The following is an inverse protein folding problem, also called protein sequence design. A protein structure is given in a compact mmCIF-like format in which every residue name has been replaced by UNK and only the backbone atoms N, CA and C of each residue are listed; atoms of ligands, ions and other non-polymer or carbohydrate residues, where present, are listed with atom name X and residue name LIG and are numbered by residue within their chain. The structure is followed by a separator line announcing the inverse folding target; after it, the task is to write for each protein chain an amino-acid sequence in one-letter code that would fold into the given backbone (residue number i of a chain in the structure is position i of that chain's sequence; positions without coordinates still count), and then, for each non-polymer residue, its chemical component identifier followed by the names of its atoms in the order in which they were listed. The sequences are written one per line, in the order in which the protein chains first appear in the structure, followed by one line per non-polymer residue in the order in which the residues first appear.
data_IF_182174879821
#
_entry.id   IF_182174879821
#
_cell.length_a   1.000
_cell.length_b   1.000
_cell.length_c   1.000
_cell.angle_alpha   90.00
_cell.angle_beta   90.00
_cell.angle_gamma   90.00
#
_symmetry.space_group_name_H-M   'P 1'
#
loop_
_entity.id
_entity.type
_entity.pdbx_description
1 polymer ?
#
# COMPACT_ATOMS: atom_id res chain seq x y z
N UNK A 1 -77.57 -27.66 -20.62
CA UNK A 1 -77.01 -26.37 -20.57
C UNK A 1 -76.14 -26.71 -19.50
N UNK A 2 -74.49 -26.86 -20.20
CA UNK A 2 -72.89 -27.06 -18.87
C UNK A 2 -71.74 -27.25 -19.69
N UNK A 3 -71.92 -27.42 -20.60
CA UNK A 3 -70.81 -27.77 -22.06
C UNK A 3 -69.33 -26.58 -22.52
N UNK A 4 -70.47 -25.71 -22.41
CA UNK A 4 -69.73 -24.15 -23.24
C UNK A 4 -68.98 -23.25 -22.52
N UNK A 5 -69.63 -23.30 -21.10
CA UNK A 5 -68.59 -22.32 -20.39
C UNK A 5 -67.40 -22.72 -19.94
N UNK A 6 -67.26 -23.79 -19.34
CA UNK A 6 -65.45 -24.21 -19.19
C UNK A 6 -64.41 -24.38 -20.46
N UNK A 7 -64.88 -24.25 -21.89
CA UNK A 7 -63.82 -23.98 -22.55
C UNK A 7 -63.90 -22.51 -22.97
N UNK A 8 -64.40 -21.53 -22.66
CA UNK A 8 -64.17 -20.52 -22.81
C UNK A 8 -63.22 -19.59 -21.12
N UNK A 9 -63.57 -20.38 -20.25
CA UNK A 9 -62.53 -19.76 -19.26
C UNK A 9 -61.19 -20.69 -19.11
N UNK A 10 -60.74 -21.65 -19.76
CA UNK A 10 -59.24 -22.00 -20.21
C UNK A 10 -59.16 -21.35 -21.14
N UNK A 11 -59.61 -20.73 -22.19
CA UNK A 11 -58.87 -19.66 -23.08
C UNK A 11 -58.72 -18.24 -22.43
N UNK A 12 -59.29 -17.76 -21.77
CA UNK A 12 -58.66 -16.45 -20.72
C UNK A 12 -57.27 -16.67 -20.01
N UNK A 13 -57.55 -17.54 -19.58
CA UNK A 13 -55.77 -18.01 -18.29
C UNK A 13 -54.44 -17.84 -19.24
N UNK A 14 -54.81 -19.14 -20.25
CA UNK A 14 -53.94 -19.05 -21.31
C UNK A 14 -53.40 -17.62 -21.68
N UNK A 15 -53.91 -16.66 -22.03
CA UNK A 15 -53.60 -15.32 -22.69
C UNK A 15 -52.88 -14.30 -21.83
N UNK A 16 -52.83 -14.68 -20.78
CA UNK A 16 -52.07 -13.81 -19.22
C UNK A 16 -50.75 -14.37 -19.10
N UNK A 17 -50.32 -15.40 -19.98
CA UNK A 17 -48.59 -15.49 -19.96
C UNK A 17 -47.85 -14.72 -21.28
N UNK A 18 -48.13 -13.45 -21.00
CA UNK A 18 -47.61 -12.34 -21.71
C UNK A 18 -46.12 -12.42 -21.91
N UNK A 19 -45.41 -13.56 -23.05
CA UNK A 19 -44.20 -13.74 -23.01
C UNK A 19 -43.25 -12.52 -23.37
N UNK A 20 -42.47 -12.47 -22.02
CA UNK A 20 -41.25 -10.86 -22.10
C UNK A 20 -41.32 -10.86 -23.56
N UNK A 21 -41.02 -9.41 -23.91
CA UNK A 21 -41.19 -8.47 -24.60
C UNK A 21 -39.25 -8.62 -25.18
N UNK A 22 -38.86 -8.94 -26.38
CA UNK A 22 -37.30 -8.55 -26.01
C UNK A 22 -36.51 -7.59 -25.73
N UNK A 23 -36.88 -6.35 -25.45
CA UNK A 23 -36.46 -5.32 -24.10
C UNK A 23 -36.25 -6.04 -23.09
N UNK A 24 -37.72 -6.50 -22.73
CA UNK A 24 -37.65 -6.95 -21.14
C UNK A 24 -36.74 -7.99 -20.63
N UNK A 25 -36.38 -9.13 -21.96
CA UNK A 25 -34.86 -9.72 -21.58
C UNK A 25 -33.28 -9.23 -21.84
N UNK A 26 -33.39 -8.31 -22.66
CA UNK A 26 -32.48 -7.90 -23.21
C UNK A 26 -31.77 -7.19 -21.95
N UNK A 27 -32.84 -6.18 -20.80
CA UNK A 27 -32.96 -5.20 -19.88
C UNK A 27 -32.24 -6.38 -18.51
N UNK A 28 -33.21 -7.52 -18.37
CA UNK A 28 -32.38 -8.88 -17.24
C UNK A 28 -31.27 -9.24 -17.71
N UNK A 29 -31.07 -9.42 -19.08
CA UNK A 29 -29.66 -9.88 -19.30
C UNK A 29 -28.38 -9.15 -18.72
N UNK A 30 -28.57 -7.41 -19.44
CA UNK A 30 -27.65 -6.57 -18.63
C UNK A 30 -28.01 -6.53 -17.29
N UNK A 31 -28.50 -6.52 -16.53
CA UNK A 31 -28.97 -6.57 -15.42
C UNK A 31 -28.04 -7.60 -14.42
N UNK A 32 -28.26 -9.15 -15.04
CA UNK A 32 -27.37 -10.02 -14.69
C UNK A 32 -26.06 -10.25 -14.98
N UNK A 33 -25.29 -9.15 -15.93
CA UNK A 33 -24.09 -9.11 -16.30
C UNK A 33 -23.77 -7.78 -15.22
N UNK A 34 -24.31 -7.12 -14.81
CA UNK A 34 -23.87 -5.97 -13.92
C UNK A 34 -23.69 -6.32 -12.96
N UNK A 35 -24.85 -7.53 -11.88
CA UNK A 35 -24.95 -7.84 -10.94
C UNK A 35 -23.39 -9.27 -10.62
N UNK A 36 -23.35 -10.07 -12.03
CA UNK A 36 -22.02 -11.01 -11.83
C UNK A 36 -20.56 -10.00 -11.78
N UNK A 37 -20.90 -8.73 -12.70
CA UNK A 37 -19.66 -7.95 -12.62
C UNK A 37 -19.56 -7.56 -11.50
N UNK A 38 -20.45 -6.98 -10.58
CA UNK A 38 -19.81 -6.29 -9.48
C UNK A 38 -19.76 -7.54 -8.14
N UNK A 39 -20.70 -8.57 -8.64
CA UNK A 39 -19.81 -9.83 -7.40
C UNK A 39 -18.83 -10.08 -8.31
N UNK A 40 -17.85 -10.38 -8.58
CA UNK A 40 -16.57 -10.23 -9.42
C UNK A 40 -15.29 -9.28 -8.60
N UNK A 41 -16.41 -8.32 -9.01
CA UNK A 41 -15.40 -6.82 -8.40
C UNK A 41 -15.05 -6.91 -6.93
N UNK A 42 -16.57 -7.54 -6.14
CA UNK A 42 -16.41 -7.68 -4.84
C UNK A 42 -14.90 -9.09 -4.29
N UNK A 43 -15.38 -10.18 -5.13
CA UNK A 43 -14.31 -10.95 -4.82
C UNK A 43 -13.59 -10.68 -5.05
N UNK A 44 -12.90 -9.80 -6.25
CA UNK A 44 -11.23 -9.73 -6.59
C UNK A 44 -11.37 -8.73 -5.08
N UNK A 45 -11.68 -7.86 -5.24
CA UNK A 45 -11.37 -6.92 -4.07
C UNK A 45 -11.32 -7.46 -2.58
N UNK A 46 -11.97 -8.43 -2.03
CA UNK A 46 -11.62 -9.02 -0.56
C UNK A 46 -10.36 -9.95 -1.20
N UNK A 47 -10.20 -10.82 -2.11
CA UNK A 47 -9.06 -11.53 -2.22
C UNK A 47 -7.87 -11.10 -2.32
N UNK A 48 -7.95 -9.62 -3.05
CA UNK A 48 -6.78 -9.07 -2.63
C UNK A 48 -6.28 -7.97 -1.31
N UNK A 49 -7.42 -8.02 -0.94
CA UNK A 49 -7.24 -7.31 0.91
C UNK A 49 -6.97 -8.42 1.66
N UNK A 50 -7.50 -9.93 1.63
CA UNK A 50 -6.30 -11.04 2.16
C UNK A 50 -5.31 -11.30 1.48
N UNK A 51 -4.83 -11.02 0.75
CA UNK A 51 -3.30 -11.11 0.01
C UNK A 51 -2.58 -10.07 0.50
N UNK A 52 -3.19 -8.65 0.51
CA UNK A 52 -2.21 -7.88 1.22
C UNK A 52 -1.89 -8.13 2.77
N UNK A 53 -3.14 -8.59 3.32
CA UNK A 53 -2.67 -8.89 4.45
C UNK A 53 -1.59 -10.28 4.77
N UNK A 54 -1.85 -10.94 3.92
CA UNK A 54 -0.87 -12.45 3.72
C UNK A 54 0.87 -11.44 3.89
N UNK A 55 0.83 -10.37 2.91
CA UNK A 55 2.00 -9.91 2.40
C UNK A 55 2.36 -9.22 3.77
N UNK A 56 1.85 -8.52 4.42
CA UNK A 56 2.44 -7.86 6.08
C UNK A 56 3.66 -8.68 6.75
N UNK A 57 4.45 -8.39 6.93
CA UNK A 57 5.41 -9.18 7.59
C UNK A 57 4.83 -9.40 9.15
N UNK A 58 5.30 -10.76 9.82
CA UNK A 58 4.55 -10.64 10.88
C UNK A 58 5.61 -11.07 11.89
N UNK A 59 6.91 -10.90 11.54
CA UNK A 59 8.37 -11.44 12.38
C UNK A 59 8.95 -9.76 11.91
N UNK A 60 10.03 -9.54 13.36
CA UNK A 60 11.14 -9.06 12.72
C UNK A 60 12.35 -10.09 12.07
N UNK A 61 13.22 -9.48 10.69
CA UNK A 61 14.03 -9.85 10.36
C UNK A 61 15.46 -9.47 10.07
N UNK A 62 16.32 -10.05 11.03
CA UNK A 62 17.63 -10.04 11.15
C UNK A 62 18.74 -9.36 10.09
N UNK A 63 18.82 -8.10 10.26
CA UNK A 63 20.35 -7.79 9.03
C UNK A 63 21.55 -8.43 9.26
N UNK A 64 21.98 -9.36 8.57
CA UNK A 64 23.03 -10.36 8.29
C UNK A 64 23.82 -9.41 7.78
N UNK A 65 23.76 -8.84 6.74
CA UNK A 65 24.74 -7.85 5.88
C UNK A 65 24.52 -6.42 6.02
N UNK A 66 25.46 -5.68 6.09
CA UNK A 66 25.68 -3.90 5.70
C UNK A 66 25.01 -3.56 5.03
N UNK A 67 24.11 -2.62 4.70
CA UNK A 67 24.05 -1.67 3.34
C UNK A 67 24.59 -0.16 3.43
N UNK A 68 24.26 0.54 2.81
CA UNK A 68 25.02 1.52 2.45
C UNK A 68 24.20 2.68 3.11
N UNK A 69 23.36 2.46 3.48
CA UNK A 69 22.29 3.54 4.06
C UNK A 69 21.31 2.79 5.16
N UNK A 70 20.54 3.40 5.79
CA UNK A 70 19.27 3.09 6.57
C UNK A 70 18.34 4.39 6.29
N UNK A 71 17.01 3.80 6.67
CA UNK A 71 16.11 4.96 5.93
C UNK A 71 15.29 4.79 6.94
N UNK A 72 14.55 5.95 7.33
CA UNK A 72 13.60 5.44 8.55
C UNK A 72 12.38 6.32 8.18
N UNK A 73 11.09 6.03 7.91
CA UNK A 73 10.06 6.61 7.81
C UNK A 73 9.42 6.74 9.08
N UNK A 74 8.78 8.04 9.36
CA UNK A 74 8.60 8.89 10.62
C UNK A 74 6.98 8.12 11.00
N UNK A 75 6.35 8.15 12.04
CA UNK A 75 5.03 7.86 12.47
C UNK A 75 5.16 7.26 13.99
N UNK A 76 5.90 6.70 14.40
CA UNK A 76 6.16 6.19 15.65
C UNK A 76 7.64 6.20 16.03
N UNK A 77 7.43 6.23 17.45
CA UNK A 77 9.12 6.55 18.55
C UNK A 77 10.06 5.05 18.05
N UNK A 78 8.99 4.02 18.22
CA UNK A 78 9.95 2.74 18.20
C UNK A 78 10.72 2.55 16.90
N UNK A 79 10.03 3.07 15.71
CA UNK A 79 10.92 2.86 14.40
C UNK A 79 12.07 3.53 14.38
N UNK A 80 12.51 4.54 14.71
CA UNK A 80 13.62 5.82 14.84
C UNK A 80 14.63 5.10 15.88
N UNK A 81 14.37 4.37 17.12
CA UNK A 81 14.68 3.34 18.02
C UNK A 81 15.78 2.37 17.34
N UNK A 82 14.58 1.51 16.64
CA UNK A 82 15.54 0.52 15.77
C UNK A 82 16.17 1.11 14.76
N UNK A 83 16.04 2.03 14.09
CA UNK A 83 16.84 2.75 13.12
C UNK A 83 18.49 2.67 13.95
N UNK A 84 18.09 4.03 14.89
CA UNK A 84 19.63 3.95 15.06
C UNK A 84 20.50 2.89 15.85
N UNK A 85 19.49 1.77 16.62
CA UNK A 85 20.09 0.67 16.73
C UNK A 85 21.03 -0.06 15.68
N UNK A 86 20.12 -0.49 14.39
CA UNK A 86 21.18 -1.08 13.31
C UNK A 86 22.01 0.10 13.09
N UNK A 87 21.75 1.91 13.16
CA UNK A 87 22.96 2.40 12.90
C UNK A 87 24.41 2.06 13.78
N UNK A 88 24.05 2.04 14.84
CA UNK A 88 24.99 1.47 16.46
C UNK A 88 25.29 0.30 15.94
N UNK A 89 24.81 -0.54 15.57
CA UNK A 89 25.14 -1.94 15.26
C UNK A 89 25.97 -2.06 14.01
N UNK A 90 26.57 -0.85 13.34
CA UNK A 90 27.09 -0.71 11.89
C UNK A 90 26.42 -1.46 10.83
N UNK A 91 25.02 -1.81 10.46
CA UNK A 91 24.17 -2.10 9.74
C UNK A 91 24.07 -1.42 8.39
N UNK A 92 24.42 0.21 8.49
CA UNK A 92 24.64 1.03 7.32
C UNK A 92 25.83 2.27 7.90
N UNK A 93 26.12 3.18 6.53
CA UNK A 93 26.88 3.79 7.11
C UNK A 93 26.11 5.18 7.58
N UNK A 94 25.12 5.53 7.09
CA UNK A 94 24.28 6.70 7.57
C UNK A 94 23.16 6.36 7.46
N UNK A 95 22.60 7.25 8.65
CA UNK A 95 20.93 6.81 8.41
C UNK A 95 19.98 8.32 8.06
N UNK A 96 18.97 8.12 7.12
CA UNK A 96 17.81 9.26 7.30
C UNK A 96 16.78 9.07 7.92
N UNK A 97 16.40 9.80 8.69
CA UNK A 97 14.68 9.72 9.26
C UNK A 97 14.01 10.78 8.31
N UNK A 98 13.26 10.19 7.43
CA UNK A 98 12.44 10.80 6.39
C UNK A 98 11.09 11.11 7.05
N UNK A 99 10.67 12.69 7.02
CA UNK A 99 8.99 12.92 7.13
C UNK A 99 8.95 13.32 8.35
N UNK A 100 10.40 14.10 8.85
CA UNK A 100 10.13 14.79 9.94
C UNK A 100 9.48 16.31 9.98
N UNK A 101 8.71 16.51 11.11
CA UNK A 101 8.24 17.87 11.10
C UNK A 101 8.73 19.11 11.09
N UNK A 102 8.60 19.75 10.34
CA UNK A 102 9.77 20.87 10.00
C UNK A 102 10.46 21.46 10.72
N UNK A 103 9.80 22.06 12.50
CA UNK A 103 10.23 22.41 13.87
C UNK A 103 11.12 21.47 14.43
N UNK A 104 11.37 20.39 13.72
CA UNK A 104 12.17 19.41 14.60
C UNK A 104 13.53 19.18 14.11
N UNK A 105 14.19 19.64 15.39
CA UNK A 105 15.95 19.34 15.08
C UNK A 105 16.42 18.56 15.52
N UNK A 106 17.56 18.25 14.85
CA UNK A 106 18.53 17.52 15.48
C UNK A 106 19.21 17.05 16.84
N UNK A 107 18.91 18.34 17.67
CA UNK A 107 19.47 18.62 19.01
C UNK A 107 18.22 18.38 19.82
N UNK A 108 17.12 18.23 19.24
CA UNK A 108 15.72 17.60 19.56
C UNK A 108 16.14 16.51 19.88
N UNK A 109 16.26 15.72 19.10
CA UNK A 109 16.33 14.29 18.78
C UNK A 109 17.17 13.57 19.36
N UNK A 110 18.18 13.91 19.53
CA UNK A 110 19.30 13.92 20.35
C UNK A 110 19.16 14.18 22.18
N UNK A 111 18.06 15.25 22.66
CA UNK A 111 17.53 14.82 23.92
C UNK A 111 17.16 13.98 24.12
N UNK A 112 15.70 13.30 23.17
CA UNK A 112 14.64 12.51 23.58
C UNK A 112 15.68 11.12 23.33
N UNK A 113 16.91 11.15 22.68
CA UNK A 113 17.43 9.93 22.94
C UNK A 113 19.34 10.14 23.12
N UNK A 114 19.42 10.32 24.62
CA UNK A 114 21.06 10.66 24.65
C UNK A 114 21.79 10.05 24.32
N UNK A 115 21.59 8.20 24.61
CA UNK A 115 22.51 7.15 24.32
C UNK A 115 23.28 7.62 22.76
N UNK A 116 22.06 8.20 21.62
CA UNK A 116 22.94 8.06 20.90
C UNK A 116 23.15 9.31 19.62
N UNK A 117 23.60 9.89 20.85
CA UNK A 117 23.99 11.78 20.36
C UNK A 117 25.38 11.39 19.81
N UNK A 118 26.36 10.94 19.63
CA UNK A 118 27.45 10.16 19.27
C UNK A 118 27.03 10.09 17.49
N UNK A 119 25.91 9.12 17.00
CA UNK A 119 25.73 8.84 15.83
C UNK A 119 24.82 10.21 15.44
N UNK A 120 23.95 10.78 16.33
CA UNK A 120 22.93 11.86 15.79
C UNK A 120 23.87 13.12 14.96
N UNK A 121 25.28 13.26 15.18
CA UNK A 121 25.72 14.28 14.79
C UNK A 121 26.43 13.79 13.71
N UNK A 122 27.07 12.78 13.81
CA UNK A 122 27.90 12.22 12.39
C UNK A 122 27.26 11.63 11.32
N UNK A 123 25.79 11.39 11.64
CA UNK A 123 25.89 9.98 10.77
C UNK A 123 24.05 9.64 10.43
N UNK A 124 23.71 10.84 10.95
CA UNK A 124 21.84 11.04 11.03
C UNK A 124 21.63 12.22 10.52
N UNK A 125 21.08 11.94 8.95
CA UNK A 125 20.15 12.95 8.38
C UNK A 125 18.81 13.39 8.23
N UNK A 126 17.91 14.60 8.77
CA UNK A 126 17.08 15.01 8.73
C UNK A 126 16.07 15.31 7.51
N UNK A 127 14.99 14.43 6.84
CA UNK A 127 14.19 14.78 6.24
C UNK A 127 12.75 15.40 6.17
N UNK A 128 12.61 17.04 5.86
CA UNK A 128 12.11 17.64 6.42
C UNK A 128 11.00 18.14 4.76
N UNK A 129 11.17 17.60 4.37
CA UNK A 129 10.56 17.69 2.72
C UNK A 129 8.48 16.57 2.78
N UNK A 130 8.89 15.41 3.21
CA UNK A 130 8.38 14.64 2.90
C UNK A 130 6.67 14.66 3.88
N UNK A 131 5.73 15.33 3.19
CA UNK A 131 4.79 15.43 3.89
C UNK A 131 3.68 13.67 3.79
N UNK A 132 3.84 12.96 3.05
CA UNK A 132 3.19 11.77 3.30
C UNK A 132 3.99 10.65 2.42
N UNK A 133 4.08 9.58 1.97
CA UNK A 133 4.78 8.64 1.36
C UNK A 133 5.17 8.30 0.32
N UNK A 134 4.79 9.23 -0.67
CA UNK A 134 5.24 9.91 -1.93
C UNK A 134 6.16 10.97 -1.81
N UNK A 135 6.07 12.20 -0.70
CA UNK A 135 7.26 12.89 -0.43
C UNK A 135 8.31 11.73 -0.02
N UNK A 136 7.78 10.97 0.95
CA UNK A 136 9.24 9.90 1.73
C UNK A 136 10.11 9.20 0.60
N UNK A 137 9.56 8.84 -0.43
CA UNK A 137 10.29 7.91 -1.23
C UNK A 137 10.56 8.61 -2.72
N UNK A 138 10.43 10.09 -2.79
CA UNK A 138 11.39 11.20 -3.40
C UNK A 138 12.56 11.33 -2.53
N UNK A 139 12.19 11.89 -1.48
CA UNK A 139 13.49 12.69 0.03
C UNK A 139 14.48 11.36 -0.49
N UNK A 140 13.47 9.60 -0.11
CA UNK A 140 14.63 9.37 0.25
C UNK A 140 15.66 8.58 -1.47
N UNK A 141 14.91 8.77 -2.51
CA UNK A 141 15.40 8.65 -3.62
C UNK A 141 16.06 9.68 -4.07
N UNK A 142 15.99 10.96 -3.61
CA UNK A 142 17.25 11.78 -3.42
C UNK A 142 18.54 11.57 -2.55
N UNK A 143 18.11 11.56 -1.57
CA UNK A 143 19.29 10.88 -0.78
C UNK A 143 20.08 9.93 -1.13
N UNK A 144 19.71 8.82 -1.48
CA UNK A 144 20.29 7.88 -1.65
C UNK A 144 21.10 8.05 -3.10
N UNK A 145 20.41 8.78 -4.43
CA UNK A 145 21.17 9.22 -5.29
C UNK A 145 22.15 10.34 -5.21
N UNK A 146 22.20 11.38 -4.15
CA UNK A 146 23.24 12.44 -4.49
C UNK A 146 24.40 11.74 -3.08
N UNK A 147 24.20 10.36 -2.66
CA UNK A 147 25.27 9.88 -1.50
C UNK A 147 25.83 8.92 -2.58
N UNK A 148 25.43 8.16 -4.15
CA UNK A 148 25.68 7.30 -4.68
C UNK A 148 25.59 5.72 -4.09
N UNK A 149 24.38 5.95 -3.44
CA UNK A 149 23.95 4.08 -2.37
C UNK A 149 23.50 3.55 -3.37
N UNK A 150 23.81 2.40 -2.83
CA UNK A 150 23.27 1.08 -3.77
C UNK A 150 22.90 -0.02 -2.97
N UNK A 151 22.89 -0.07 -1.80
CA UNK A 151 21.62 -0.72 -0.57
C UNK A 151 20.96 -0.26 0.25
N UNK A 152 19.74 0.33 0.71
CA UNK A 152 19.45 0.44 1.82
C UNK A 152 19.18 -0.22 2.46
N UNK A 153 18.75 -0.28 4.25
CA UNK A 153 17.35 -0.98 4.95
C UNK A 153 16.88 -0.07 4.94
N UNK A 154 15.09 -0.42 5.17
CA UNK A 154 14.18 0.66 4.77
C UNK A 154 13.50 -0.05 6.32
N UNK A 155 13.23 1.05 7.52
CA UNK A 155 12.62 0.91 8.54
C UNK A 155 11.49 1.06 8.42
N UNK A 156 10.26 0.77 8.28
CA UNK A 156 8.78 1.37 8.96
C UNK A 156 8.03 -0.02 9.90
N UNK A 157 6.76 0.52 9.80
CA UNK A 157 5.96 -0.96 10.48
C UNK A 157 5.84 -1.53 9.58
N UNK A 158 5.46 -3.03 10.18
CA UNK A 158 5.35 -4.04 9.68
C UNK A 158 4.14 -3.72 8.21
N UNK A 159 2.78 -3.23 8.62
CA UNK A 159 1.42 -2.83 8.15
C UNK A 159 1.83 -2.17 7.27
N UNK A 160 2.57 -1.18 7.21
CA UNK A 160 3.38 -0.46 6.02
C UNK A 160 4.25 -0.04 4.93
N UNK A 161 4.51 -1.43 5.42
CA UNK A 161 6.20 -2.03 4.77
C UNK A 161 5.55 -2.65 3.04
N UNK A 162 4.38 -3.05 2.62
CA UNK A 162 3.87 -3.45 1.69
C UNK A 162 4.23 -2.25 0.80
N UNK A 163 3.16 -0.79 1.10
CA UNK A 163 3.00 -0.16 0.32
C UNK A 163 4.26 1.09 -0.06
N UNK A 164 5.05 1.10 1.36
CA UNK A 164 6.36 1.95 1.49
C UNK A 164 7.56 0.77 0.28
N UNK A 165 7.35 -0.03 -0.05
CA UNK A 165 8.24 -0.95 -0.80
C UNK A 165 7.78 -1.26 -2.05
N UNK A 166 6.95 -0.56 -2.65
CA UNK A 166 5.88 -0.78 -3.57
C UNK A 166 6.51 0.58 -4.00
N UNK A 167 6.17 2.10 -2.88
CA UNK A 167 7.12 3.16 -4.11
C UNK A 167 8.26 3.19 -3.92
N UNK A 168 8.77 2.89 -3.07
CA UNK A 168 10.46 3.19 -3.45
C UNK A 168 11.00 2.01 -4.99
N UNK A 169 10.25 0.79 -4.37
CA UNK A 169 11.35 0.10 -5.67
C UNK A 169 10.90 0.46 -7.22
N UNK A 170 9.69 1.66 -7.43
CA UNK A 170 9.60 2.01 -8.81
C UNK A 170 10.76 3.33 -8.93
N UNK A 171 10.41 3.90 -7.56
CA UNK A 171 11.56 5.29 -7.87
C UNK A 171 13.18 4.73 -7.99
N UNK A 172 13.75 4.09 -7.65
CA UNK A 172 14.74 3.15 -7.41
C UNK A 172 15.35 1.52 -7.52
N UNK A 173 14.64 1.23 -9.33
CA UNK A 173 14.99 0.08 -9.52
C UNK A 173 16.14 -0.53 -9.49
N UNK A 174 17.39 0.42 -9.37
CA UNK A 174 18.84 -0.11 -9.57
C UNK A 174 19.80 -0.46 -8.13
N UNK A 175 18.24 0.21 -7.19
CA UNK A 175 19.04 0.45 -5.66
C UNK A 175 18.39 -0.97 -5.12
N UNK A 176 19.19 -1.94 -4.32
CA UNK A 176 18.69 -3.12 -3.44
C UNK A 176 17.87 -2.69 -2.10
N UNK A 177 16.95 -2.87 -2.01
CA UNK A 177 16.31 -2.52 -1.06
C UNK A 177 16.00 -3.45 -0.09
N UNK A 178 16.31 -3.43 1.64
CA UNK A 178 16.51 -4.33 2.46
C UNK A 178 15.29 -3.98 3.24
N UNK A 179 14.20 -4.68 3.22
CA UNK A 179 12.89 -4.35 4.01
C UNK A 179 13.32 -4.54 5.93
N UNK A 180 13.06 -3.76 6.72
CA UNK A 180 13.27 -4.05 8.45
C UNK A 180 11.77 -3.53 8.59
N UNK A 181 11.13 -4.68 9.00
CA UNK A 181 9.35 -4.53 9.30
C UNK A 181 9.69 -4.37 10.93
N UNK A 182 9.08 -3.17 11.37
CA UNK A 182 9.18 -2.94 12.92
C UNK A 182 7.81 -3.52 13.14
N UNK A 183 8.00 -4.64 13.91
CA UNK A 183 6.16 -5.23 14.30
C UNK A 183 6.05 -4.69 15.97
N UNK A 184 4.67 -3.95 16.13
CA UNK A 184 4.27 -4.04 17.59
C UNK A 184 3.45 -5.13 18.22
N UNK A 185 3.60 -5.18 19.66
CA UNK A 185 3.66 -6.05 20.25
C UNK A 185 1.75 -6.66 20.06
N UNK A 186 1.39 -5.71 19.37
CA UNK A 186 -0.16 -5.70 19.59
C UNK A 186 -0.64 -6.72 18.42
N UNK A 187 0.54 -6.55 17.19
CA UNK A 187 0.07 -7.18 15.51
C UNK A 187 0.94 -8.75 16.10
N UNK A 188 1.83 -8.35 16.80
CA UNK A 188 2.31 -9.99 16.93
C UNK A 188 1.88 -10.73 18.15
N UNK A 189 0.77 -10.70 19.19
CA UNK A 189 0.33 -11.13 20.16
C UNK A 189 -1.46 -11.34 19.85
N UNK A 190 -2.15 -10.60 18.68
CA UNK A 190 -3.73 -10.79 18.49
C UNK A 190 -3.59 -10.64 16.89
N UNK A 191 -4.89 -11.75 17.06
CA UNK A 191 -5.33 -12.52 15.78
C UNK A 191 -5.59 -10.68 15.06
N UNK A 192 -5.32 -10.09 13.70
CA UNK A 192 -6.10 -9.03 13.31
C UNK A 192 -7.11 -8.60 12.99
N UNK A 193 -7.74 -10.40 12.80
CA UNK A 193 -9.51 -9.51 12.68
C UNK A 193 -10.04 -9.79 14.59
N UNK A 194 -9.27 -10.09 15.05
CA UNK A 194 -9.60 -9.88 16.69
C UNK A 194 -9.71 -8.49 16.86
N UNK A 195 -9.32 -7.50 16.49
CA UNK A 195 -9.19 -6.08 17.07
C UNK A 195 -9.45 -5.38 15.74
N UNK A 196 -11.06 -5.30 16.04
CA UNK A 196 -11.27 -3.93 15.34
C UNK A 196 -10.71 -2.36 15.05
N UNK A 197 -9.59 -2.01 15.76
CA UNK A 197 -8.63 -0.84 15.74
C UNK A 197 -7.34 -1.62 14.69
N UNK A 198 -6.82 -2.85 14.51
CA UNK A 198 -5.78 -3.72 13.73
C UNK A 198 -6.88 -3.80 12.41
N UNK A 199 -7.66 -4.20 12.23
CA UNK A 199 -8.65 -4.26 10.98
C UNK A 199 -8.64 -3.42 10.26
N UNK A 200 -9.35 -2.22 10.67
CA UNK A 200 -9.19 -0.97 10.44
C UNK A 200 -7.91 -0.35 9.75
N UNK A 201 -6.97 -0.66 10.41
CA UNK A 201 -5.81 -0.11 10.06
C UNK A 201 -4.93 -1.05 8.87
N UNK A 202 -5.05 -2.04 8.77
CA UNK A 202 -5.11 -2.66 7.40
C UNK A 202 -5.88 -2.41 6.77
N UNK A 203 -6.99 -2.34 6.61
CA UNK A 203 -8.02 -2.14 5.24
C UNK A 203 -7.87 -0.54 4.52
N UNK A 204 -7.35 0.12 5.82
CA UNK A 204 -6.70 1.82 5.76
C UNK A 204 -5.68 1.72 4.48
N UNK A 205 -4.43 1.07 5.05
CA UNK A 205 -2.99 0.48 4.06
C UNK A 205 -3.20 0.30 3.12
N UNK A 206 -4.36 -0.95 3.06
CA UNK A 206 -4.70 -1.59 1.78
C UNK A 206 -5.52 -0.49 0.55
N UNK A 207 -6.05 0.28 1.24
CA UNK A 207 -6.86 1.35 0.05
C UNK A 207 -5.81 1.96 -0.76
N UNK A 208 -4.90 2.82 0.60
CA UNK A 208 -3.85 3.30 0.07
C UNK A 208 -2.92 2.37 -0.73
N UNK A 209 -2.12 1.61 -0.51
CA UNK A 209 -1.88 0.95 -1.45
C UNK A 209 -2.58 0.56 -2.43
N UNK A 210 -3.71 0.73 -3.28
CA UNK A 210 -4.32 0.02 -4.34
C UNK A 210 -4.39 1.73 -5.05
N UNK A 211 -4.63 2.69 -4.42
CA UNK A 211 -4.14 4.14 -4.92
C UNK A 211 -2.91 3.80 -5.25
N UNK A 212 -1.82 3.74 -4.62
CA UNK A 212 -0.59 4.08 -4.93
C UNK A 212 -0.40 3.47 -6.45
N UNK A 213 -0.79 1.82 -6.83
CA UNK A 213 -0.44 1.27 -7.70
C UNK A 213 -1.49 1.42 -9.43
N UNK A 214 -2.70 1.90 -8.43
CA UNK A 214 -3.72 2.64 -9.93
C UNK A 214 -2.49 4.23 -10.26
N UNK A 215 -2.71 5.25 -9.43
CA UNK A 215 -1.71 6.12 -9.98
C UNK A 215 -0.51 5.69 -10.65
N UNK A 216 0.45 4.88 -10.17
CA UNK A 216 1.42 4.69 -11.00
C UNK A 216 1.33 3.57 -12.49
N UNK A 217 0.13 2.84 -12.96
CA UNK A 217 -0.17 2.15 -13.79
C UNK A 217 -0.97 3.88 -14.98
N UNK A 218 -1.56 4.76 -14.57
CA UNK A 218 -2.36 5.46 -14.87
C UNK A 218 -0.57 6.48 -15.28
N UNK A 219 0.24 7.17 -14.38
CA UNK A 219 1.41 7.77 -15.02
C UNK A 219 2.43 6.87 -15.75
N UNK A 220 2.50 5.35 -16.11
CA UNK A 220 3.01 5.02 -16.97
C UNK A 220 2.47 4.93 -17.88
N UNK A 221 1.36 4.50 -18.17
CA UNK A 221 0.18 4.94 -19.40
C UNK A 221 0.58 6.34 -20.54
N UNK A 222 0.64 7.11 -19.58
CA UNK A 222 0.71 8.74 -19.60
C UNK A 222 2.39 9.03 -20.70
N UNK A 223 2.89 8.53 -19.78
CA UNK A 223 4.38 8.11 -20.30
C UNK A 223 5.02 7.77 -21.45
N UNK A 224 3.78 6.65 -22.07
CA UNK A 224 4.10 5.24 -22.68
C UNK A 224 3.44 6.18 -23.99
N UNK A 225 2.47 6.83 -23.87
CA UNK A 225 1.44 7.99 -24.99
C UNK A 225 2.44 9.19 -25.32
N UNK A 226 2.78 9.55 -24.61
CA UNK A 226 3.52 10.59 -25.19
C UNK A 226 5.16 10.13 -26.00
N UNK A 227 5.50 9.41 -25.46
CA UNK A 227 6.87 8.54 -26.06
C UNK A 227 6.36 8.30 -27.71
N UNK A 228 5.16 7.53 -27.85
CA UNK A 228 4.92 6.85 -29.01
C UNK A 228 4.47 8.56 -29.96
N UNK A 229 4.36 9.53 -29.76
CA UNK A 229 3.66 10.74 -30.76
C UNK A 229 5.05 11.40 -30.84
N UNK A 230 6.28 11.25 -30.39
CA UNK A 230 7.83 11.89 -30.71
C UNK A 230 8.56 11.41 -31.72
N UNK A 231 7.99 10.09 -32.41
CA UNK A 231 8.84 9.73 -33.38
C UNK A 231 7.70 9.25 -34.78
N UNK A 232 6.82 10.48 -34.86
CA UNK A 232 5.89 10.43 -35.63
C UNK A 232 6.06 12.12 -36.67
N UNK A 233 6.67 12.31 -36.22
CA UNK A 233 7.21 13.81 -36.38
C UNK A 233 8.89 14.33 -37.43
#
# INVERSE_FOLDING_TARGET
MSVADSHRQGSAEAALRRRPTRGVRFVRYLWRLIVLATLAAMAAFIAGFLWFVGSVPSEEVSIDRPADGIVVLTGGASRIADAMELLAAGRGKRLLISGVHPTTSSSELARLSPAYGPWMRCCVDLGHAALNTTGNAIEIEQWVSGRGFRSVIVVTSNYHMPRTMAELRRRMPDVTLVPFPVVTDKMRSEAWWSSPPTAKLLFSEYLKYIVAQVRFRIGAAATAARGSGSHAA
#
